data_IF_967823626407
#
_entry.id   IF_967823626407
#
_cell.length_a   1.000
_cell.length_b   1.000
_cell.length_c   1.000
_cell.angle_alpha   90.00
_cell.angle_beta   90.00
_cell.angle_gamma   90.00
#
_symmetry.space_group_name_H-M   'P 1'
#
loop_
_entity.id
_entity.type
_entity.pdbx_description
1 polymer ?
#
# COMPACT_ATOMS: atom_id res chain seq x y z
N UNK A 1 -18.69 -34.06 4.47
CA UNK A 1 -18.44 -32.82 5.06
C UNK A 1 -19.61 -31.81 4.06
N UNK A 2 -19.21 -31.62 3.14
CA UNK A 2 -19.69 -30.96 2.44
C UNK A 2 -21.41 -30.52 2.93
N UNK A 3 -22.10 -31.85 2.77
CA UNK A 3 -23.04 -32.16 2.99
C UNK A 3 -24.18 -31.81 4.65
N UNK A 4 -22.82 -32.11 5.51
CA UNK A 4 -22.97 -31.59 6.64
C UNK A 4 -23.32 -29.95 6.94
N UNK A 5 -22.32 -29.55 6.60
CA UNK A 5 -22.44 -27.91 6.64
C UNK A 5 -23.70 -27.29 5.60
N UNK A 6 -24.06 -27.87 4.46
CA UNK A 6 -25.39 -27.70 3.72
C UNK A 6 -26.34 -27.63 4.66
N UNK A 7 -26.89 -28.67 5.23
CA UNK A 7 -27.41 -29.30 6.50
C UNK A 7 -27.74 -28.28 7.51
N UNK A 8 -26.12 -27.69 7.86
CA UNK A 8 -26.54 -27.31 9.33
C UNK A 8 -27.41 -25.44 8.61
N UNK A 9 -26.76 -24.95 7.63
CA UNK A 9 -26.88 -23.45 7.11
C UNK A 9 -28.87 -24.08 6.71
N UNK A 10 -29.02 -24.55 6.18
CA UNK A 10 -30.30 -24.75 5.63
C UNK A 10 -31.39 -24.81 7.62
N UNK A 11 -30.43 -25.59 8.63
CA UNK A 11 -31.57 -25.76 9.69
C UNK A 11 -31.16 -24.30 10.77
N UNK A 12 -29.82 -23.63 10.44
CA UNK A 12 -29.78 -22.52 11.10
C UNK A 12 -30.33 -21.12 9.75
N UNK A 13 -30.96 -21.35 9.16
CA UNK A 13 -31.36 -20.18 8.02
C UNK A 13 -31.53 -18.56 8.29
N UNK A 14 -32.08 -18.52 9.82
CA UNK A 14 -31.77 -17.00 10.11
C UNK A 14 -30.46 -16.44 10.30
N UNK A 15 -29.93 -17.40 11.11
CA UNK A 15 -28.33 -16.92 11.45
C UNK A 15 -27.74 -16.65 10.12
N UNK A 16 -27.64 -17.36 9.25
CA UNK A 16 -27.21 -17.08 7.93
C UNK A 16 -27.57 -16.24 7.20
N UNK A 17 -28.76 -15.55 6.92
CA UNK A 17 -29.75 -14.24 6.76
C UNK A 17 -29.01 -13.42 7.66
N UNK A 18 -29.18 -13.22 9.09
CA UNK A 18 -28.24 -12.17 9.39
C UNK A 18 -26.68 -12.18 9.19
N UNK A 19 -25.93 -13.48 9.31
CA UNK A 19 -24.35 -13.05 8.81
C UNK A 19 -24.80 -12.60 7.28
N UNK A 20 -25.45 -12.89 6.47
CA UNK A 20 -25.37 -12.57 5.15
C UNK A 20 -25.92 -10.71 4.76
N UNK A 21 -26.75 -10.61 5.72
CA UNK A 21 -26.93 -9.02 5.76
C UNK A 21 -25.73 -7.83 6.43
N UNK A 22 -25.39 -8.71 7.40
CA UNK A 22 -24.03 -8.00 8.10
C UNK A 22 -22.84 -7.59 7.07
N UNK A 23 -22.08 -8.74 5.97
CA UNK A 23 -21.95 -9.16 4.91
C UNK A 23 -21.94 -7.65 3.86
N UNK A 24 -23.17 -7.93 3.82
CA UNK A 24 -23.91 -6.66 2.86
C UNK A 24 -23.46 -5.36 3.09
N UNK A 25 -23.93 -5.20 4.77
CA UNK A 25 -23.58 -3.81 5.06
C UNK A 25 -22.14 -3.39 4.70
N UNK A 26 -21.46 -4.44 5.40
CA UNK A 26 -19.94 -4.18 5.61
C UNK A 26 -19.82 -3.81 4.22
N UNK A 27 -19.82 -4.61 3.53
CA UNK A 27 -18.82 -4.28 1.95
C UNK A 27 -19.73 -3.06 1.27
N UNK A 28 -21.04 -3.02 1.50
CA UNK A 28 -21.44 -1.52 1.10
C UNK A 28 -20.36 0.12 2.02
N UNK A 29 -20.15 -0.31 3.02
CA UNK A 29 -19.80 0.66 4.05
C UNK A 29 -18.44 0.10 3.10
N UNK A 30 -17.99 -0.80 3.02
CA UNK A 30 -16.27 -1.15 2.63
C UNK A 30 -16.07 -0.30 1.10
N UNK A 31 -16.88 -0.49 0.54
CA UNK A 31 -17.22 -0.07 -1.43
C UNK A 31 -17.43 1.19 -1.32
N UNK A 32 -17.81 2.24 -0.75
CA UNK A 32 -18.26 3.38 -0.26
C UNK A 32 -16.97 3.96 0.32
N UNK A 33 -16.32 3.62 1.05
CA UNK A 33 -15.20 4.11 1.94
C UNK A 33 -13.77 3.86 1.64
N UNK A 34 -13.87 3.31 0.41
CA UNK A 34 -12.31 2.77 -0.40
C UNK A 34 -12.21 3.87 -1.33
N UNK A 35 -10.52 4.41 -1.08
CA UNK A 35 -10.38 5.65 -2.27
C UNK A 35 -9.93 5.14 -3.52
N UNK A 36 -10.79 5.46 -4.75
CA UNK A 36 -10.36 4.96 -6.10
C UNK A 36 -9.41 6.28 -6.37
N UNK A 37 -8.85 5.23 -7.38
CA UNK A 37 -7.40 6.44 -8.21
C UNK A 37 -8.00 5.91 -9.75
N UNK A 38 -8.08 6.98 -10.43
CA UNK A 38 -7.78 6.70 -11.81
C UNK A 38 -7.01 5.85 -12.78
N UNK A 39 -5.78 5.68 -11.86
CA UNK A 39 -4.64 4.94 -12.61
C UNK A 39 -4.25 3.83 -11.26
N UNK A 40 -3.59 2.94 -11.89
CA UNK A 40 -2.65 2.31 -10.56
C UNK A 40 -1.49 3.00 -10.37
N UNK A 41 -0.80 3.52 -9.21
CA UNK A 41 0.21 3.61 -9.31
C UNK A 41 2.10 2.59 -9.98
N UNK A 42 2.04 3.46 -11.12
CA UNK A 42 3.36 2.98 -11.35
C UNK A 42 4.34 3.68 -11.17
N UNK A 43 4.62 3.87 -10.46
CA UNK A 43 5.81 5.00 -10.04
C UNK A 43 6.62 4.07 -9.09
N UNK A 44 8.03 3.84 -9.27
CA UNK A 44 9.15 3.64 -8.68
C UNK A 44 9.19 3.95 -7.16
N UNK A 45 9.77 3.68 -6.44
CA UNK A 45 9.95 4.11 -5.29
C UNK A 45 11.02 4.35 -5.31
N UNK A 46 11.23 6.01 -5.86
CA UNK A 46 12.49 7.01 -5.26
C UNK A 46 12.63 7.86 -4.04
N UNK A 47 13.67 8.06 -3.21
CA UNK A 47 13.86 8.90 -2.21
C UNK A 47 14.65 9.92 -2.41
N UNK A 48 14.44 11.21 -2.40
CA UNK A 48 15.25 12.32 -3.09
C UNK A 48 16.42 12.45 -1.74
N UNK A 49 17.24 12.77 -2.37
CA UNK A 49 17.96 13.48 -1.25
C UNK A 49 18.88 14.76 -1.70
N UNK A 50 18.53 16.06 -1.36
CA UNK A 50 18.69 17.31 -1.21
C UNK A 50 19.52 18.05 -0.50
N UNK A 51 20.68 18.27 -0.60
CA UNK A 51 21.76 18.85 0.12
C UNK A 51 22.39 20.81 -1.01
N UNK A 52 21.78 21.13 0.14
CA UNK A 52 22.47 22.54 -0.34
C UNK A 52 23.69 22.68 0.28
N UNK A 53 24.64 23.11 -0.72
CA UNK A 53 26.10 23.55 -0.33
C UNK A 53 26.54 25.00 -1.37
N UNK A 54 26.31 26.16 -0.31
CA UNK A 54 26.36 27.50 -1.10
C UNK A 54 27.69 27.67 -1.06
N UNK A 55 27.88 28.62 -2.32
CA UNK A 55 29.41 29.09 -2.73
C UNK A 55 30.54 28.85 -3.14
N UNK A 56 30.46 27.21 -3.02
CA UNK A 56 31.29 25.92 -4.03
C UNK A 56 30.82 26.09 -5.40
N UNK A 57 31.95 25.28 -6.18
CA UNK A 57 32.53 25.47 -6.82
C UNK A 57 31.47 23.77 -7.67
N UNK A 58 31.16 23.26 -8.50
CA UNK A 58 30.09 21.92 -8.92
C UNK A 58 31.27 20.87 -8.49
N UNK A 59 32.51 20.96 -8.72
CA UNK A 59 33.93 19.64 -8.72
C UNK A 59 33.56 19.64 -6.78
N UNK A 60 33.53 20.72 -6.45
CA UNK A 60 33.56 20.20 -4.73
C UNK A 60 32.74 19.72 -4.27
N UNK A 61 31.42 20.41 -4.77
CA UNK A 61 29.78 19.49 -4.36
C UNK A 61 29.62 18.10 -4.55
N UNK A 62 30.41 17.61 -5.85
CA UNK A 62 30.51 16.66 -6.40
C UNK A 62 31.52 15.57 -5.04
N UNK A 63 32.85 15.85 -5.39
CA UNK A 63 33.73 15.29 -4.61
C UNK A 63 33.52 15.27 -3.01
N UNK A 64 32.80 16.31 -2.53
CA UNK A 64 32.28 16.47 -0.84
C UNK A 64 30.93 15.87 -0.60
N UNK A 65 30.16 16.01 -1.40
CA UNK A 65 28.65 15.85 -0.98
C UNK A 65 28.16 14.52 -1.92
N UNK A 66 28.05 14.73 -3.28
CA UNK A 66 27.55 14.02 -3.71
C UNK A 66 28.22 12.45 -4.31
N UNK A 67 29.33 12.18 -4.93
CA UNK A 67 29.79 11.45 -4.90
C UNK A 67 29.87 9.97 -3.46
N UNK A 68 30.33 10.88 -2.21
CA UNK A 68 29.84 10.03 -0.84
C UNK A 68 28.34 9.54 -0.63
N UNK A 69 27.66 10.65 -1.01
CA UNK A 69 26.43 10.01 -0.73
C UNK A 69 25.35 9.02 -1.63
N UNK A 70 26.10 9.19 -2.95
CA UNK A 70 25.83 8.11 -4.46
C UNK A 70 26.51 7.19 -3.32
N UNK A 71 27.92 6.96 -3.54
CA UNK A 71 28.60 5.50 -3.12
C UNK A 71 27.74 4.41 -2.04
N UNK A 72 27.62 5.58 -1.02
CA UNK A 72 27.10 4.74 0.21
C UNK A 72 25.30 4.46 0.11
N UNK A 73 24.40 5.17 -0.74
CA UNK A 73 23.51 4.96 -1.32
C UNK A 73 23.38 3.36 -2.03
N UNK A 74 24.22 3.17 -2.84
CA UNK A 74 24.18 1.84 -3.75
C UNK A 74 24.44 0.44 -2.49
N UNK A 75 24.88 0.38 -0.92
CA UNK A 75 24.84 -0.35 0.08
C UNK A 75 23.36 -0.74 0.65
N UNK A 76 22.40 0.71 0.14
CA UNK A 76 21.19 0.56 0.66
C UNK A 76 20.74 -1.07 0.54
N UNK A 77 19.60 -1.61 1.34
CA UNK A 77 19.31 -2.63 1.11
C UNK A 77 17.79 -2.52 0.13
#
# INVERSE_FOLDING_TARGET
MINAIIRWSLSNRFLVLVATLALVLGGLYSVKNTPVDAIPDLSDVQVIIKTSYPGQAPQVVEDQVTYPLTTAMLAVP
#
